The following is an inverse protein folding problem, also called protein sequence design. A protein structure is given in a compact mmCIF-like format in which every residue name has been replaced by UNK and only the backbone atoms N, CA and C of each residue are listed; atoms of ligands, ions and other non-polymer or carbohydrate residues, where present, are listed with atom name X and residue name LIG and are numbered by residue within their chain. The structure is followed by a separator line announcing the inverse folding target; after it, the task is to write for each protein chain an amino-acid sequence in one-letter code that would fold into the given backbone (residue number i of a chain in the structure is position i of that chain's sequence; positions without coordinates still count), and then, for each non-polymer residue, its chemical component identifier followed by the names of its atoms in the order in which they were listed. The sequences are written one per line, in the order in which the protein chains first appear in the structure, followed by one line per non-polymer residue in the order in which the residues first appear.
data_IF_804042424225
#
_entry.id   IF_804042424225
#
_cell.length_a   1.000
_cell.length_b   1.000
_cell.length_c   1.000
_cell.angle_alpha   90.00
_cell.angle_beta   90.00
_cell.angle_gamma   90.00
#
_symmetry.space_group_name_H-M   'P 1'
#
loop_
_entity.id
_entity.type
_entity.pdbx_description
1 polymer ?
#
# COMPACT_ATOMS: atom_id res chain seq x y z
N UNK A 1 23.06 61.13 -16.80
CA UNK A 1 22.88 59.87 -15.84
C UNK A 1 21.10 59.94 -15.99
N UNK A 2 20.22 58.77 -16.82
CA UNK A 2 19.51 58.76 -16.91
C UNK A 2 19.06 57.41 -17.41
N UNK A 3 18.41 56.49 -16.72
CA UNK A 3 18.11 54.79 -16.98
C UNK A 3 17.74 54.17 -18.65
N UNK A 4 17.41 53.44 -18.96
CA UNK A 4 17.06 52.19 -19.53
C UNK A 4 17.60 50.87 -18.74
N UNK A 5 15.91 50.13 -18.53
CA UNK A 5 15.78 48.96 -18.07
C UNK A 5 15.25 48.12 -18.97
N UNK A 6 16.23 47.20 -19.65
CA UNK A 6 15.52 46.48 -20.42
C UNK A 6 14.87 45.21 -19.85
N UNK A 7 13.51 45.57 -19.86
CA UNK A 7 12.50 44.49 -18.83
C UNK A 7 12.46 43.28 -20.34
N UNK A 8 12.71 41.80 -19.78
CA UNK A 8 12.72 40.52 -20.36
C UNK A 8 11.82 39.83 -20.34
N UNK A 9 10.25 40.41 -20.94
CA UNK A 9 9.29 39.43 -20.94
C UNK A 9 9.31 37.95 -21.07
N UNK A 10 9.75 37.12 -20.11
CA UNK A 10 9.72 35.48 -20.04
C UNK A 10 7.95 34.75 -20.58
N UNK A 11 7.75 34.58 -21.64
CA UNK A 11 6.50 34.19 -21.83
C UNK A 11 6.24 32.94 -20.45
N UNK A 12 4.90 32.48 -20.41
CA UNK A 12 4.82 31.61 -19.39
C UNK A 12 5.05 29.85 -20.39
N UNK A 13 6.10 29.03 -19.58
CA UNK A 13 5.91 27.56 -20.03
C UNK A 13 4.56 26.86 -20.01
N UNK A 14 3.74 26.49 -20.68
CA UNK A 14 3.36 25.74 -20.68
C UNK A 14 3.26 24.33 -20.28
N UNK A 15 3.11 24.35 -19.16
CA UNK A 15 3.14 23.10 -18.51
C UNK A 15 2.08 21.88 -19.06
N UNK A 16 3.12 20.66 -19.52
CA UNK A 16 2.59 19.82 -20.45
C UNK A 16 2.43 18.87 -18.84
N UNK A 17 0.98 18.94 -18.56
CA UNK A 17 0.32 17.85 -17.51
C UNK A 17 0.53 16.52 -18.61
N UNK A 18 0.98 15.56 -18.23
CA UNK A 18 1.01 14.59 -18.85
C UNK A 18 -0.35 13.56 -17.93
N UNK A 19 -1.12 13.33 -18.65
CA UNK A 19 -2.55 12.71 -17.91
C UNK A 19 -2.16 11.91 -16.81
N UNK A 20 -2.75 11.82 -15.76
CA UNK A 20 -2.75 10.74 -14.57
C UNK A 20 -2.70 9.37 -15.37
N UNK A 21 -1.86 9.30 -15.19
CA UNK A 21 -1.44 7.11 -15.43
C UNK A 21 -2.54 6.73 -14.83
N UNK A 22 -3.26 5.96 -15.71
CA UNK A 22 -4.09 5.09 -15.25
C UNK A 22 -4.14 3.56 -14.74
N UNK A 23 -4.06 4.06 -12.84
CA UNK A 23 -4.00 3.00 -12.10
C UNK A 23 -4.37 1.95 -12.53
N UNK A 24 -3.87 0.73 -13.01
CA UNK A 24 -4.90 -0.50 -13.48
C UNK A 24 -4.52 -1.30 -11.82
N UNK A 25 -5.66 -2.21 -11.65
CA UNK A 25 -5.69 -2.68 -9.95
C UNK A 25 -5.95 -4.15 -10.42
N UNK A 26 -5.54 -5.34 -9.68
CA UNK A 26 -5.46 -6.39 -10.03
C UNK A 26 -6.00 -7.39 -8.96
N UNK A 27 -7.59 -8.20 -8.64
CA UNK A 27 -7.57 -9.19 -7.85
C UNK A 27 -6.37 -9.83 -7.27
N UNK A 28 -5.73 -10.00 -6.02
CA UNK A 28 -5.01 -10.93 -5.44
C UNK A 28 -5.29 -12.07 -5.67
N UNK A 29 -4.72 -12.89 -6.20
CA UNK A 29 -5.30 -14.63 -6.48
C UNK A 29 -4.89 -15.69 -5.31
N UNK A 30 -5.40 -16.34 -5.20
CA UNK A 30 -5.51 -17.80 -3.93
C UNK A 30 -4.01 -17.94 -3.64
N UNK A 31 -2.85 -18.04 -4.94
CA UNK A 31 -1.61 -18.44 -4.70
C UNK A 31 -0.78 -17.53 -3.77
N UNK A 32 -1.50 -16.04 -3.36
CA UNK A 32 -0.57 -14.87 -2.64
C UNK A 32 -1.23 -15.64 -1.11
N UNK A 33 -1.64 -16.36 -0.97
CA UNK A 33 -2.08 -16.71 0.65
C UNK A 33 -2.66 -15.32 1.81
N UNK A 34 -3.42 -14.98 1.04
CA UNK A 34 -4.14 -13.72 1.49
C UNK A 34 -4.58 -14.04 2.96
N UNK A 35 -4.83 -15.46 3.05
CA UNK A 35 -5.33 -16.26 4.42
C UNK A 35 -4.03 -16.17 5.48
N UNK A 36 -3.07 -15.87 5.13
CA UNK A 36 -1.73 -16.02 6.20
C UNK A 36 -1.15 -14.40 5.90
N UNK A 37 -1.29 -13.79 5.06
CA UNK A 37 -0.65 -12.51 5.13
C UNK A 37 -1.53 -10.94 5.47
N UNK A 38 -2.72 -11.60 5.24
CA UNK A 38 -3.84 -10.22 5.37
C UNK A 38 -5.05 -11.29 6.24
N UNK A 39 -4.67 -12.17 7.01
CA UNK A 39 -5.52 -12.68 8.48
C UNK A 39 -6.55 -11.90 8.82
N UNK A 40 -7.93 -12.01 7.79
CA UNK A 40 -9.27 -11.26 7.90
C UNK A 40 -9.84 -10.59 7.14
N UNK A 41 -9.04 -10.30 5.72
CA UNK A 41 -9.55 -9.99 4.32
C UNK A 41 -10.10 -10.83 3.87
N UNK A 42 -11.40 -10.39 3.20
CA UNK A 42 -12.18 -11.41 2.14
C UNK A 42 -11.56 -10.97 1.23
N UNK A 43 -11.08 -10.22 0.51
CA UNK A 43 -10.77 -9.46 -1.10
C UNK A 43 -9.77 -9.05 -0.48
N UNK A 44 -8.77 -8.88 -1.40
CA UNK A 44 -7.68 -7.69 -1.94
C UNK A 44 -7.43 -7.32 -3.34
N UNK A 45 -7.16 -6.17 -3.39
CA UNK A 45 -6.82 -5.32 -4.87
C UNK A 45 -5.46 -4.86 -4.52
N UNK A 46 -4.64 -5.36 -5.94
CA UNK A 46 -3.14 -4.69 -6.12
C UNK A 46 -3.07 -3.97 -7.16
N UNK A 47 -2.05 -2.71 -7.29
CA UNK A 47 -2.22 -1.71 -8.25
C UNK A 47 -0.86 -2.63 -9.08
N UNK A 48 -1.00 -2.45 -10.20
CA UNK A 48 -0.10 -2.71 -11.30
C UNK A 48 0.80 -1.77 -11.38
N UNK A 49 2.34 -1.81 -11.56
CA UNK A 49 3.76 -1.78 -11.31
C UNK A 49 3.65 -0.70 -12.61
N UNK A 50 4.51 0.81 -12.42
CA UNK A 50 4.06 1.09 -13.69
C UNK A 50 6.12 1.24 -14.08
N UNK A 51 6.23 1.82 -15.19
CA UNK A 51 7.76 1.86 -15.98
C UNK A 51 8.19 2.60 -14.88
N UNK A 52 7.57 3.61 -14.08
CA UNK A 52 8.68 4.46 -13.46
C UNK A 52 8.62 3.87 -11.91
N UNK A 53 8.01 3.03 -11.20
CA UNK A 53 7.67 2.31 -10.08
C UNK A 53 7.42 1.03 -10.29
N UNK A 54 8.42 0.10 -9.23
CA UNK A 54 8.60 -0.97 -9.03
C UNK A 54 7.41 -1.65 -7.68
N UNK A 55 7.20 -0.51 -7.25
CA UNK A 55 6.43 -0.87 -5.82
C UNK A 55 4.88 -0.83 -6.30
N UNK A 56 4.17 -1.57 -5.35
CA UNK A 56 2.93 -1.77 -5.67
C UNK A 56 2.24 -1.46 -4.64
N UNK A 57 0.89 -0.92 -3.85
CA UNK A 57 0.08 -1.10 -2.94
C UNK A 57 -0.92 -2.16 -3.45
N UNK A 58 -1.20 -2.85 -1.99
CA UNK A 58 -2.15 -3.78 -1.47
C UNK A 58 -3.41 -3.21 -1.00
N UNK A 59 -4.26 -2.93 -1.18
CA UNK A 59 -5.72 -2.25 -0.66
C UNK A 59 -6.48 -3.77 -0.38
N UNK A 60 -7.21 -3.87 1.28
CA UNK A 60 -7.95 -5.04 1.61
C UNK A 60 -9.26 -4.80 2.40
N UNK A 61 -10.00 -5.76 1.84
CA UNK A 61 -11.22 -5.17 2.47
C UNK A 61 -12.15 -6.51 2.66
N UNK A 62 -13.12 -6.45 4.15
CA UNK A 62 -13.74 -7.46 4.55
C UNK A 62 -14.58 -8.06 3.80
N UNK A 63 -15.69 -8.62 4.36
CA UNK A 63 -16.76 -9.30 3.87
C UNK A 63 -17.80 -8.29 3.16
N UNK A 64 -17.64 -7.27 3.87
CA UNK A 64 -19.03 -5.88 3.28
C UNK A 64 -18.38 -4.94 2.34
N UNK A 65 -17.18 -5.39 1.56
CA UNK A 65 -16.28 -4.27 1.25
C UNK A 65 -15.99 -3.10 1.79
N UNK A 66 -15.74 -3.11 2.78
CA UNK A 66 -15.06 -2.07 3.39
C UNK A 66 -13.78 -1.97 3.75
N UNK A 67 -12.98 -1.13 3.16
CA UNK A 67 -11.53 -0.95 3.41
C UNK A 67 -11.12 -1.78 4.74
N UNK A 68 -9.87 -2.09 4.90
CA UNK A 68 -9.80 -2.60 6.18
C UNK A 68 -7.91 -1.45 6.54
N UNK A 69 -8.28 -0.50 7.34
CA UNK A 69 -7.31 0.71 7.75
C UNK A 69 -6.30 0.00 8.72
N UNK A 70 -6.78 -0.78 9.45
CA UNK A 70 -5.69 -1.50 10.14
C UNK A 70 -5.60 -3.00 10.87
N UNK A 71 -4.94 -3.35 11.83
CA UNK A 71 -5.01 -4.93 12.05
C UNK A 71 -4.76 -5.80 10.97
N UNK A 72 -5.13 -7.18 11.94
CA UNK A 72 -4.21 -8.02 10.83
C UNK A 72 -4.62 -8.14 9.79
N UNK A 73 -5.91 -7.85 8.97
CA UNK A 73 -6.33 -7.63 7.47
C UNK A 73 -6.03 -6.80 6.98
N UNK A 74 -5.21 -5.97 7.23
CA UNK A 74 -4.92 -4.76 6.58
C UNK A 74 -4.20 -4.62 5.53
N UNK A 75 -4.37 -4.31 4.34
CA UNK A 75 -3.51 -4.43 3.67
C UNK A 75 -1.82 -4.24 3.53
N UNK A 76 -0.90 -4.07 2.71
CA UNK A 76 0.31 -4.03 2.87
C UNK A 76 1.40 -3.30 1.32
N UNK A 77 1.76 -2.43 1.65
CA UNK A 77 2.61 -2.06 0.38
C UNK A 77 3.98 -2.76 -0.05
N UNK A 78 3.99 -3.25 -1.58
CA UNK A 78 5.28 -3.98 -1.40
C UNK A 78 6.25 -2.77 -2.29
N UNK A 79 7.49 -3.37 -1.88
CA UNK A 79 8.72 -2.58 -2.66
C UNK A 79 8.93 -3.03 -3.96
N UNK A 80 8.37 -3.99 -3.88
CA UNK A 80 8.70 -5.21 -5.60
C UNK A 80 7.59 -5.46 -6.14
N UNK A 81 6.96 -5.20 -6.74
CA UNK A 81 5.87 -6.24 -7.65
C UNK A 81 5.99 -7.51 -7.71
N UNK A 82 4.75 -8.31 -7.69
CA UNK A 82 5.21 -9.66 -8.07
C UNK A 82 4.56 -9.76 -9.03
N UNK A 83 4.65 -9.16 -10.08
CA UNK A 83 4.54 -9.14 -11.87
C UNK A 83 5.44 -8.89 -12.48
N UNK A 84 6.49 -7.92 -11.48
CA UNK A 84 8.13 -7.39 -11.74
C UNK A 84 8.94 -8.42 -11.64
N UNK A 85 9.38 -8.91 -10.43
CA UNK A 85 10.21 -9.95 -10.11
C UNK A 85 9.55 -10.49 -9.02
N UNK A 86 9.24 -12.05 -8.98
CA UNK A 86 8.54 -12.35 -7.92
C UNK A 86 9.05 -12.73 -6.77
N UNK A 87 10.75 -12.94 -6.86
CA UNK A 87 11.53 -13.77 -6.60
C UNK A 87 12.23 -12.62 -5.25
N UNK A 88 12.07 -11.34 -5.49
CA UNK A 88 13.09 -10.22 -4.95
C UNK A 88 11.66 -9.67 -4.24
N UNK A 89 10.04 -9.80 -4.54
CA UNK A 89 8.94 -9.23 -3.81
C UNK A 89 9.10 -10.47 -2.37
N UNK A 90 9.61 -11.91 -2.98
CA UNK A 90 9.70 -12.70 -1.76
C UNK A 90 10.51 -12.43 -0.40
N UNK A 91 12.01 -12.19 -1.19
CA UNK A 91 12.76 -11.31 0.00
C UNK A 91 12.71 -10.59 0.47
N UNK A 92 11.77 -9.32 0.22
CA UNK A 92 11.99 -7.87 0.45
C UNK A 92 10.77 -7.68 1.11
N UNK A 93 9.27 -8.39 0.71
CA UNK A 93 8.10 -8.16 1.23
C UNK A 93 7.43 -9.15 1.60
N UNK A 94 7.89 -10.53 1.53
CA UNK A 94 7.48 -11.73 1.98
C UNK A 94 7.89 -12.08 3.25
N UNK A 95 9.28 -12.25 3.49
CA UNK A 95 10.64 -12.47 3.95
C UNK A 95 10.48 -11.59 5.75
N UNK A 96 9.72 -10.39 5.94
CA UNK A 96 10.12 -9.83 6.59
C UNK A 96 8.28 -10.15 7.81
N UNK A 97 7.52 -10.72 6.87
CA UNK A 97 6.33 -11.10 8.12
C UNK A 97 6.59 -12.32 8.34
N UNK A 98 7.21 -13.32 7.58
CA UNK A 98 7.56 -14.49 7.80
C UNK A 98 8.57 -14.68 9.52
N UNK A 99 9.37 -13.40 9.15
CA UNK A 99 10.41 -13.39 10.66
C UNK A 99 9.64 -12.58 11.76
N UNK A 100 8.82 -12.02 11.25
CA UNK A 100 7.90 -11.93 12.44
C UNK A 100 7.03 -12.94 13.14
N UNK A 101 7.34 -14.02 12.56
CA UNK A 101 6.25 -15.24 13.17
C UNK A 101 4.77 -14.79 12.68
N UNK A 102 4.75 -14.03 11.60
CA UNK A 102 2.80 -14.17 11.65
C UNK A 102 2.21 -12.97 12.65
N UNK A 103 3.04 -12.50 13.75
CA UNK A 103 2.71 -11.58 14.50
C UNK A 103 2.78 -9.84 13.51
N UNK A 104 1.22 -9.70 13.56
CA UNK A 104 0.89 -8.62 12.68
C UNK A 104 1.52 -7.37 13.32
N UNK A 105 1.55 -7.13 14.55
CA UNK A 105 1.79 -6.02 15.36
C UNK A 105 3.20 -5.49 15.15
N UNK A 106 4.02 -6.62 14.90
CA UNK A 106 5.54 -6.82 15.14
C UNK A 106 6.15 -6.23 13.62
N UNK A 107 5.39 -7.20 12.10
CA UNK A 107 4.99 -6.93 10.88
C UNK A 107 5.23 -4.77 10.46
N UNK A 108 4.10 -4.85 10.73
CA UNK A 108 2.81 -3.52 10.87
C UNK A 108 3.41 -2.32 11.42
N UNK A 109 4.38 -2.14 12.16
CA UNK A 109 5.63 -1.36 13.41
C UNK A 109 6.47 -0.86 12.04
N UNK A 110 7.05 -2.03 11.45
CA UNK A 110 7.93 -1.75 10.15
C UNK A 110 7.35 -1.29 8.56
N UNK A 111 6.26 -1.96 8.62
CA UNK A 111 5.20 -1.99 7.33
C UNK A 111 4.06 -1.74 7.46
N UNK A 112 4.04 -0.15 7.20
CA UNK A 112 2.49 0.09 8.13
C UNK A 112 2.10 -0.12 7.14
N UNK A 113 0.39 -0.25 7.42
CA UNK A 113 -0.58 -0.10 6.13
C UNK A 113 -1.08 1.25 5.79
N UNK A 114 -1.14 1.74 4.47
CA UNK A 114 -1.40 3.16 3.73
C UNK A 114 -2.80 3.38 3.84
N UNK A 115 -2.98 4.70 4.36
CA UNK A 115 -4.76 5.03 4.65
C UNK A 115 -4.17 6.99 3.96
N UNK A 116 -3.54 6.82 3.20
CA UNK A 116 -3.20 8.04 1.98
C UNK A 116 -4.65 9.05 2.09
N UNK A 117 -5.62 8.18 2.05
CA UNK A 117 -6.56 8.89 1.40
C UNK A 117 -7.56 9.53 2.59
N UNK A 118 -7.12 8.89 3.90
CA UNK A 118 -8.05 9.16 5.24
C UNK A 118 -9.34 8.68 5.30
N UNK A 119 -9.03 7.01 4.83
CA UNK A 119 -10.41 6.16 4.31
C UNK A 119 -10.82 6.35 6.28
N UNK A 120 -11.80 5.93 6.23
CA UNK A 120 -13.14 5.34 7.79
C UNK A 120 -12.23 4.41 8.13
N UNK A 121 -11.88 4.36 9.01
CA UNK A 121 -11.58 3.39 10.16
C UNK A 121 -12.38 1.75 10.16
N UNK A 122 -11.49 1.03 9.72
CA UNK A 122 -12.09 -0.48 10.15
C UNK A 122 -10.40 -1.42 10.10
N UNK A 123 -10.90 -2.27 11.19
CA UNK A 123 -12.14 -2.85 11.90
C UNK A 123 -12.59 -1.59 13.23
N UNK A 124 -13.80 -2.12 13.57
CA UNK A 124 -13.84 -1.38 14.92
C UNK A 124 -12.91 -1.47 15.99
N UNK A 125 -13.07 -0.32 16.78
CA UNK A 125 -12.07 -0.59 18.50
C UNK A 125 -11.84 -1.99 18.97
N UNK A 126 -12.99 -2.56 19.29
CA UNK A 126 -13.60 -3.63 20.11
C UNK A 126 -12.15 -5.05 19.04
N UNK A 127 -13.11 -4.96 17.96
CA UNK A 127 -12.40 -6.29 16.90
C UNK A 127 -11.13 -5.90 16.61
N UNK A 128 -10.44 -4.54 16.80
CA UNK A 128 -8.95 -4.22 16.66
C UNK A 128 -8.35 -4.53 18.25
N UNK A 129 -8.53 -4.45 18.97
CA UNK A 129 -8.10 -5.02 20.72
C UNK A 129 -8.10 -6.20 20.40
N UNK A 130 -9.31 -7.08 20.12
CA UNK A 130 -9.63 -8.39 19.90
C UNK A 130 -7.88 -9.35 19.57
N UNK A 131 -7.93 -8.49 17.90
CA UNK A 131 -6.95 -9.06 17.25
C UNK A 131 -5.18 -8.90 17.56
N UNK A 132 -5.13 -7.34 18.68
CA UNK A 132 -3.99 -7.07 18.96
C UNK A 132 -4.14 -8.22 20.34
N UNK A 133 -4.69 -8.33 20.90
CA UNK A 133 -4.94 -9.50 22.44
C UNK A 133 -3.97 -11.10 21.59
N UNK A 134 -4.63 -11.02 20.41
CA UNK A 134 -4.08 -12.64 19.64
C UNK A 134 -3.07 -12.54 19.00
N UNK A 135 -2.20 -11.08 18.99
CA UNK A 135 -0.96 -11.21 18.23
C UNK A 135 -0.29 -11.19 19.61
N UNK A 136 -0.59 -10.87 21.24
CA UNK A 136 1.04 -10.26 22.01
C UNK A 136 0.74 -11.66 22.42
N UNK A 137 0.14 -12.80 22.37
CA UNK A 137 0.86 -13.92 22.82
C UNK A 137 1.44 -15.26 22.90
N UNK A 138 2.81 -14.25 21.88
CA UNK A 138 3.60 -15.40 21.40
C UNK A 138 5.26 -14.83 21.36
#
# INVERSE_FOLDING_TARGET
MTTAASTRTSSPQQQTTTPPEIERWIVVGGSERIDIYHRGAHTCIRSLATPLSFAAQTCCYDRWRQLITRGSGAGSPALVSPQVHPRLHWQVDILPWLACRGNFLRYQAVRPPNNEQDCPINPDLHTYRTQVFLATDY
#
